data_IF_780178379678
#
_entry.id   IF_780178379678
#
_cell.length_a   1.000
_cell.length_b   1.000
_cell.length_c   1.000
_cell.angle_alpha   90.00
_cell.angle_beta   90.00
_cell.angle_gamma   90.00
#
_symmetry.space_group_name_H-M   'P 1'
#
loop_
_entity.id
_entity.type
_entity.pdbx_description
1 polymer ?
#
# COMPACT_ATOMS: atom_id res chain seq x y z
N UNK A 1 -46.01 -0.65 18.38
CA UNK A 1 -44.79 -0.13 18.12
C UNK A 1 -43.91 -0.96 18.07
N UNK A 2 -43.31 -2.02 17.25
CA UNK A 2 -43.01 -3.26 16.81
C UNK A 2 -42.31 -3.44 15.80
N UNK A 3 -43.47 -3.13 14.71
CA UNK A 3 -43.30 -2.94 13.59
C UNK A 3 -41.84 -2.11 12.69
N UNK A 4 -42.29 -0.58 13.11
CA UNK A 4 -41.43 0.57 12.67
C UNK A 4 -39.71 -0.36 13.14
N UNK A 5 -39.74 -0.74 14.36
CA UNK A 5 -38.05 -1.19 14.66
C UNK A 5 -37.28 -2.38 13.74
N UNK A 6 -38.95 -2.87 13.01
CA UNK A 6 -38.35 -4.15 12.68
C UNK A 6 -37.67 -3.73 11.22
N UNK A 7 -38.33 -2.65 10.35
CA UNK A 7 -38.63 -2.25 9.46
C UNK A 7 -37.11 -0.96 9.41
N UNK A 8 -36.44 -0.53 9.78
CA UNK A 8 -35.75 -0.11 10.04
C UNK A 8 -34.33 -0.98 10.26
N UNK A 9 -34.70 -2.08 11.14
CA UNK A 9 -33.15 -3.41 10.77
C UNK A 9 -33.41 -3.95 9.43
N UNK A 10 -33.86 -4.30 9.10
CA UNK A 10 -34.18 -4.83 7.67
C UNK A 10 -33.82 -3.67 6.35
N UNK A 11 -34.02 -2.58 6.46
CA UNK A 11 -33.13 -1.23 5.84
C UNK A 11 -31.73 -0.96 5.95
N UNK A 12 -31.22 -1.11 7.28
CA UNK A 12 -29.55 -1.33 7.85
C UNK A 12 -29.09 -2.11 7.09
N UNK A 13 -29.63 -3.44 6.91
CA UNK A 13 -28.95 -5.07 6.62
C UNK A 13 -28.17 -4.56 4.88
N UNK A 14 -29.19 -3.87 3.97
CA UNK A 14 -28.26 -3.85 2.52
C UNK A 14 -27.32 -2.74 2.52
N UNK A 15 -27.38 -1.49 3.56
CA UNK A 15 -26.72 -1.28 3.90
C UNK A 15 -24.56 -1.25 4.69
N UNK A 16 -25.35 -2.15 5.74
CA UNK A 16 -23.98 -2.93 6.10
C UNK A 16 -23.60 -3.95 5.20
N UNK A 17 -24.19 -4.23 4.02
CA UNK A 17 -23.81 -5.26 2.77
C UNK A 17 -22.81 -4.51 2.06
N UNK A 18 -23.39 -3.19 1.21
CA UNK A 18 -22.40 -2.10 1.15
C UNK A 18 -20.86 -1.81 2.10
N UNK A 19 -21.15 -1.45 2.98
CA UNK A 19 -20.01 -1.05 3.93
C UNK A 19 -18.58 -2.25 4.00
N UNK A 20 -19.66 -3.49 4.47
CA UNK A 20 -18.90 -4.84 4.01
C UNK A 20 -18.11 -5.17 2.95
N UNK A 21 -18.62 -4.75 1.67
CA UNK A 21 -17.76 -5.29 0.38
C UNK A 21 -17.00 -3.79 0.19
N UNK A 22 -17.23 -3.06 0.53
CA UNK A 22 -16.41 -1.49 0.37
C UNK A 22 -14.76 -2.17 1.42
N UNK A 23 -15.14 -2.00 2.59
CA UNK A 23 -14.37 -2.42 3.33
C UNK A 23 -13.06 -3.62 2.83
N UNK A 24 -13.96 -5.07 2.04
CA UNK A 24 -13.43 -5.86 1.21
C UNK A 24 -12.23 -5.45 0.06
N UNK A 25 -13.09 -4.54 -0.49
CA UNK A 25 -12.29 -3.80 -1.42
C UNK A 25 -11.11 -2.83 -0.77
N UNK A 26 -11.14 -2.51 -0.01
CA UNK A 26 -9.59 -1.45 0.71
C UNK A 26 -8.86 -2.52 1.05
N UNK A 27 -9.77 -3.19 1.88
CA UNK A 27 -8.17 -4.57 2.50
C UNK A 27 -7.37 -5.02 1.14
N UNK A 28 -8.10 -5.11 0.33
CA UNK A 28 -7.27 -5.86 -1.05
C UNK A 28 -6.39 -4.84 -1.84
N UNK A 29 -7.08 -3.79 -1.87
CA UNK A 29 -6.19 -2.31 -2.49
C UNK A 29 -4.84 -2.29 -1.24
N UNK A 30 -5.04 -2.18 -0.48
CA UNK A 30 -4.36 -2.13 0.93
C UNK A 30 -2.57 -3.12 0.93
N UNK A 31 -3.25 -4.39 0.49
CA UNK A 31 -3.05 -5.14 0.84
C UNK A 31 -1.37 -5.19 -0.64
N UNK A 32 -2.40 -5.25 -1.91
CA UNK A 32 -1.55 -4.91 -2.69
C UNK A 32 -0.60 -3.68 -2.68
N UNK A 33 -0.55 -3.05 -2.25
CA UNK A 33 -0.12 -1.52 -1.99
C UNK A 33 1.69 -2.27 -1.05
N UNK A 34 1.23 -2.82 -0.22
CA UNK A 34 1.96 -3.61 0.54
C UNK A 34 2.57 -4.33 -0.05
N UNK A 35 2.22 -5.46 -0.70
CA UNK A 35 3.23 -6.16 -1.51
C UNK A 35 4.08 -5.31 -2.50
N UNK A 36 3.47 -4.22 -3.04
CA UNK A 36 4.17 -3.68 -4.15
C UNK A 36 5.47 -3.26 -3.81
N UNK A 37 5.22 -2.52 -2.33
CA UNK A 37 6.27 -1.84 -1.65
C UNK A 37 7.48 -2.72 -0.94
N UNK A 38 6.98 -4.00 -0.56
CA UNK A 38 7.68 -4.71 -0.32
C UNK A 38 8.86 -5.56 -1.39
N UNK A 39 8.17 -6.17 -2.80
CA UNK A 39 9.02 -6.48 -4.23
C UNK A 39 9.98 -4.96 -4.33
N UNK A 40 9.36 -4.00 -4.64
CA UNK A 40 10.05 -3.03 -4.86
C UNK A 40 11.46 -2.91 -4.14
N UNK A 41 11.31 -2.50 -2.49
CA UNK A 41 12.51 -2.38 -1.92
C UNK A 41 13.30 -4.01 -1.90
N UNK A 42 12.48 -5.24 -2.12
CA UNK A 42 13.56 -6.05 -2.30
C UNK A 42 14.37 -6.35 -3.78
N UNK A 43 14.24 -5.98 -4.65
CA UNK A 43 14.59 -5.77 -5.87
C UNK A 43 15.54 -4.85 -6.11
N UNK A 44 15.20 -3.40 -5.26
CA UNK A 44 16.66 -2.57 -5.25
C UNK A 44 17.43 -2.68 -4.39
N UNK A 45 16.95 -3.87 -3.15
CA UNK A 45 18.04 -4.21 -2.07
C UNK A 45 18.73 -5.08 -2.90
N UNK A 46 18.56 -6.08 -3.71
CA UNK A 46 19.53 -7.25 -4.41
C UNK A 46 20.00 -6.43 -5.41
N UNK A 47 19.50 -5.33 -5.99
CA UNK A 47 20.39 -4.54 -6.74
C UNK A 47 21.24 -3.79 -6.34
N UNK A 48 21.13 -3.62 -5.33
CA UNK A 48 22.48 -2.54 -4.69
C UNK A 48 23.66 -3.47 -4.06
N UNK A 49 23.61 -4.47 -3.80
CA UNK A 49 24.24 -5.42 -3.20
C UNK A 49 24.45 -6.42 -4.81
N UNK A 50 24.14 -6.20 -5.76
CA UNK A 50 24.62 -7.25 -6.82
C UNK A 50 25.49 -5.92 -7.18
N UNK A 51 25.09 -4.76 -7.88
CA UNK A 51 26.44 -3.36 -7.79
C UNK A 51 27.73 -3.80 -7.00
N UNK A 52 27.38 -3.54 -5.95
CA UNK A 52 28.75 -3.52 -4.81
C UNK A 52 29.38 -4.67 -5.35
N UNK A 53 28.91 -5.80 -5.19
CA UNK A 53 29.72 -6.91 -5.21
C UNK A 53 30.39 -7.30 -6.92
N UNK A 54 29.65 -6.91 -8.09
CA UNK A 54 30.01 -7.53 -9.13
C UNK A 54 30.81 -6.35 -9.83
N UNK A 55 30.41 -4.97 -9.34
CA UNK A 55 31.54 -3.51 -10.29
C UNK A 55 32.35 -3.10 -9.15
N UNK A 56 32.11 -3.74 -7.56
CA UNK A 56 33.16 -3.15 -6.64
C UNK A 56 32.90 -1.40 -6.64
N UNK A 57 31.72 -0.75 -7.56
CA UNK A 57 31.74 0.86 -7.87
C UNK A 57 31.03 1.18 -6.92
N UNK A 58 31.75 1.94 -5.71
CA UNK A 58 30.98 2.49 -4.27
C UNK A 58 30.05 3.62 -4.93
N UNK A 59 30.61 4.32 -6.22
CA UNK A 59 29.77 5.71 -6.42
C UNK A 59 28.87 5.04 -7.48
N UNK A 60 28.22 4.09 -7.72
CA UNK A 60 27.08 3.93 -8.27
C UNK A 60 26.01 2.96 -7.57
N UNK A 61 26.78 2.27 -6.19
CA UNK A 61 26.31 1.88 -4.72
C UNK A 61 25.22 3.03 -4.32
N UNK A 62 26.33 3.80 -4.01
CA UNK A 62 25.93 5.29 -3.46
C UNK A 62 24.72 5.85 -4.60
N UNK A 63 24.75 6.27 -5.63
CA UNK A 63 23.97 6.69 -7.03
C UNK A 63 22.42 5.50 -6.59
N UNK A 64 22.35 4.44 -6.35
CA UNK A 64 21.05 3.24 -6.49
C UNK A 64 20.90 3.71 -5.22
N UNK A 65 21.59 3.93 -4.43
CA UNK A 65 20.84 3.97 -2.48
C UNK A 65 19.92 5.53 -2.82
N UNK A 66 20.71 6.57 -3.21
CA UNK A 66 19.57 7.42 -3.06
C UNK A 66 18.64 7.57 -3.65
N UNK A 67 18.91 6.62 -4.94
CA UNK A 67 17.55 6.55 -5.96
C UNK A 67 16.44 5.97 -4.91
N UNK A 68 17.37 5.00 -4.90
CA UNK A 68 16.07 4.01 -3.79
C UNK A 68 14.82 4.96 -2.81
N UNK A 69 15.80 5.43 -2.07
CA UNK A 69 15.41 6.31 -1.17
C UNK A 69 14.65 7.31 -1.95
N UNK A 70 14.59 8.37 -2.56
CA UNK A 70 13.79 8.89 -3.25
C UNK A 70 12.39 8.35 -3.58
N UNK A 71 12.33 7.47 -4.13
CA UNK A 71 11.61 6.24 -4.53
C UNK A 71 10.25 5.96 -3.57
N UNK A 72 11.32 5.60 -2.89
CA UNK A 72 10.35 5.21 -1.34
C UNK A 72 9.29 6.63 -0.42
N UNK A 73 10.54 7.61 -0.68
CA UNK A 73 9.87 8.83 0.22
C UNK A 73 8.40 9.44 -0.97
N UNK A 74 8.29 9.23 -2.37
CA UNK A 74 7.75 9.76 -3.03
C UNK A 74 6.51 8.70 -3.09
N UNK A 75 6.65 7.29 -2.52
CA UNK A 75 5.46 6.32 -2.77
C UNK A 75 4.62 6.23 -1.29
N UNK A 76 6.22 6.81 -0.28
CA UNK A 76 4.98 7.04 0.90
C UNK A 76 4.83 8.70 1.15
N UNK A 77 4.74 9.50 0.62
CA UNK A 77 3.94 11.04 0.17
C UNK A 77 2.68 10.56 -0.11
N UNK A 78 2.56 9.67 -1.36
CA UNK A 78 1.12 9.09 -1.99
C UNK A 78 0.58 8.60 -1.48
N UNK A 79 0.79 7.54 -0.07
CA UNK A 79 -0.14 6.85 0.65
C UNK A 79 -0.37 7.59 1.63
N UNK A 80 0.52 8.82 1.67
CA UNK A 80 0.03 10.23 2.85
C UNK A 80 -1.07 10.81 2.02
N UNK A 81 -1.10 11.45 1.52
CA UNK A 81 -1.72 11.99 0.86
C UNK A 81 -3.20 11.41 0.63
N UNK A 82 -3.51 9.91 -0.02
CA UNK A 82 -4.47 9.50 0.18
C UNK A 82 -5.32 9.07 1.48
N UNK A 83 -4.70 8.74 2.63
CA UNK A 83 -4.85 8.81 4.09
C UNK A 83 -5.19 9.78 4.57
N UNK A 84 -4.75 10.87 3.98
CA UNK A 84 -5.47 12.31 4.50
C UNK A 84 -6.48 12.83 3.81
N UNK A 85 -6.72 12.92 2.88
CA UNK A 85 -7.99 13.43 2.04
C UNK A 85 -9.14 12.19 1.79
#
# INVERSE_FOLDING_TARGET
MFILKLAGKILLLPVWLILFVIGLAVKMTVQTYAVVRGILGFIFTLLIIATAYCYHDWVQVAFLFSLSVILYLILFAGVFVDTVL
#
